data_IF_091910276171
#
_entry.id   IF_091910276171
#
_cell.length_a   1.000
_cell.length_b   1.000
_cell.length_c   1.000
_cell.angle_alpha   90.00
_cell.angle_beta   90.00
_cell.angle_gamma   90.00
#
_symmetry.space_group_name_H-M   'P 1'
#
loop_
_entity.id
_entity.type
_entity.pdbx_description
1 polymer ?
#
# COMPACT_ATOMS: atom_id res chain seq x y z
N UNK A 1 -17.64 -67.04 -10.05
CA UNK A 1 -16.79 -67.65 -10.60
C UNK A 1 -15.73 -67.17 -11.36
N UNK A 2 -14.71 -66.13 -10.93
CA UNK A 2 -13.25 -67.18 -10.80
C UNK A 2 -12.18 -66.68 -11.42
N UNK A 3 -11.53 -65.55 -10.74
CA UNK A 3 -10.20 -65.60 -11.32
C UNK A 3 -9.64 -66.52 -12.11
N UNK A 4 -8.53 -65.81 -13.21
CA UNK A 4 -7.22 -66.62 -12.75
C UNK A 4 -6.21 -65.40 -13.60
N UNK A 5 -4.91 -65.04 -12.50
CA UNK A 5 -4.13 -64.60 -12.60
C UNK A 5 -2.82 -65.48 -13.63
N UNK A 6 -2.21 -64.34 -14.13
CA UNK A 6 -1.03 -64.95 -14.96
C UNK A 6 -0.12 -64.20 -14.72
N UNK A 7 1.24 -64.17 -14.04
CA UNK A 7 2.13 -63.71 -13.78
C UNK A 7 3.82 -63.92 -14.81
N UNK A 8 4.24 -63.26 -15.82
CA UNK A 8 5.60 -63.69 -16.05
C UNK A 8 6.61 -62.57 -16.31
N UNK A 9 7.45 -62.02 -15.89
CA UNK A 9 8.56 -61.46 -16.18
C UNK A 9 9.15 -60.68 -16.76
N UNK A 10 9.64 -59.64 -15.80
CA UNK A 10 10.81 -58.86 -16.97
C UNK A 10 11.23 -59.42 -17.50
N UNK A 11 12.10 -58.80 -18.94
CA UNK A 11 13.07 -58.19 -19.26
C UNK A 11 13.65 -56.73 -19.95
N UNK A 12 14.33 -56.09 -19.29
CA UNK A 12 15.14 -54.93 -19.75
C UNK A 12 15.91 -55.11 -21.56
N UNK A 13 15.51 -53.85 -21.95
CA UNK A 13 16.24 -53.85 -23.56
C UNK A 13 16.22 -52.45 -23.63
N UNK A 14 17.32 -51.69 -22.81
CA UNK A 14 17.75 -50.30 -23.64
C UNK A 14 18.55 -50.84 -25.57
N UNK A 15 18.12 -50.26 -26.03
CA UNK A 15 18.72 -49.25 -26.86
C UNK A 15 18.19 -48.33 -27.69
N UNK A 16 19.10 -46.85 -28.37
CA UNK A 16 19.10 -45.89 -28.92
C UNK A 16 18.18 -46.01 -30.46
N UNK A 17 17.49 -44.91 -30.36
CA UNK A 17 17.50 -44.62 -31.88
C UNK A 17 17.57 -42.87 -31.48
N UNK A 18 18.89 -42.49 -32.24
CA UNK A 18 19.39 -41.19 -32.63
C UNK A 18 18.05 -40.62 -34.00
N UNK A 19 17.69 -39.82 -33.78
CA UNK A 19 17.16 -38.75 -35.03
C UNK A 19 17.30 -37.66 -34.75
N UNK A 20 18.60 -36.99 -35.86
CA UNK A 20 18.98 -35.63 -35.85
C UNK A 20 17.65 -34.93 -36.44
N UNK A 21 16.60 -33.66 -35.39
CA UNK A 21 16.38 -32.65 -36.20
C UNK A 21 15.79 -31.54 -35.15
N UNK A 22 16.62 -30.63 -34.76
CA UNK A 22 15.73 -29.47 -34.02
C UNK A 22 14.53 -29.08 -34.41
N UNK A 23 13.60 -28.45 -33.42
CA UNK A 23 14.09 -27.19 -33.30
C UNK A 23 13.38 -26.90 -31.27
N UNK A 24 13.02 -25.61 -31.54
CA UNK A 24 11.70 -24.75 -30.28
C UNK A 24 12.79 -25.08 -29.00
N UNK A 25 12.44 -23.52 -28.71
CA UNK A 25 12.73 -23.24 -26.75
C UNK A 25 11.60 -23.88 -26.29
N UNK A 26 11.79 -23.69 -24.78
CA UNK A 26 10.75 -23.89 -24.16
C UNK A 26 11.83 -24.02 -22.74
N UNK A 27 12.29 -22.30 -22.22
CA UNK A 27 12.05 -22.26 -20.64
C UNK A 27 10.71 -22.16 -20.05
N UNK A 28 10.15 -24.01 -19.44
CA UNK A 28 8.84 -23.51 -18.99
C UNK A 28 9.35 -22.46 -17.70
N UNK A 29 8.81 -21.85 -17.33
CA UNK A 29 8.62 -20.68 -16.47
C UNK A 29 7.51 -21.85 -15.44
N UNK A 30 7.91 -22.69 -14.45
CA UNK A 30 7.20 -23.24 -13.85
C UNK A 30 6.39 -22.03 -12.89
N UNK A 31 5.48 -22.02 -13.24
CA UNK A 31 3.74 -21.46 -11.97
C UNK A 31 4.08 -22.15 -10.54
N UNK A 32 4.48 -21.48 -10.16
CA UNK A 32 4.03 -21.69 -8.74
C UNK A 32 2.97 -20.87 -7.79
N UNK A 33 1.92 -21.03 -8.65
CA UNK A 33 0.23 -20.38 -7.97
C UNK A 33 -0.03 -21.04 -7.13
N UNK A 34 1.02 -20.54 -5.45
CA UNK A 34 0.19 -20.82 -4.28
C UNK A 34 0.37 -19.37 -3.75
N UNK A 35 -0.68 -18.37 -3.79
CA UNK A 35 -0.78 -17.23 -2.94
C UNK A 35 -1.51 -17.60 -1.94
N UNK A 36 -1.40 -18.50 -0.97
CA UNK A 36 -1.88 -18.26 0.38
C UNK A 36 -1.47 -16.86 1.13
N UNK A 37 -2.36 -15.73 1.70
CA UNK A 37 -1.88 -15.18 2.23
C UNK A 37 -0.83 -15.02 3.48
N UNK A 38 0.45 -14.31 3.27
CA UNK A 38 1.58 -14.34 3.88
C UNK A 38 2.34 -13.32 3.72
N UNK A 39 2.70 -12.56 4.77
CA UNK A 39 3.21 -11.57 5.11
C UNK A 39 4.55 -11.19 4.00
N UNK A 40 4.34 -9.96 3.28
CA UNK A 40 5.09 -9.39 2.66
C UNK A 40 6.34 -9.14 3.44
N UNK A 41 7.58 -9.83 3.28
CA UNK A 41 8.88 -9.49 3.96
C UNK A 41 9.43 -8.24 3.28
N UNK A 42 9.46 -7.29 3.92
CA UNK A 42 10.13 -6.10 3.94
C UNK A 42 11.50 -6.02 3.46
N UNK A 43 11.77 -5.79 2.07
CA UNK A 43 12.99 -5.67 2.04
C UNK A 43 13.50 -4.40 1.39
N UNK A 44 13.99 -3.55 2.46
CA UNK A 44 14.49 -2.27 2.41
C UNK A 44 15.69 -2.16 2.25
N UNK A 45 16.25 -1.44 1.01
CA UNK A 45 17.46 -1.44 0.77
C UNK A 45 18.12 -0.16 1.88
N UNK A 46 19.85 -0.64 2.39
CA UNK A 46 20.24 0.61 2.37
C UNK A 46 20.53 1.76 2.41
N UNK A 47 19.16 2.62 2.19
CA UNK A 47 19.83 3.77 2.53
C UNK A 47 19.50 4.83 3.77
N UNK A 48 20.02 6.09 3.84
CA UNK A 48 19.18 6.62 5.21
C UNK A 48 17.76 6.44 5.28
N UNK A 49 16.83 5.86 6.21
CA UNK A 49 15.27 5.42 6.40
C UNK A 49 15.10 6.77 6.49
N UNK A 50 13.67 6.58 5.23
CA UNK A 50 13.16 8.25 5.70
C UNK A 50 12.61 7.86 7.32
N UNK A 51 13.03 9.14 7.67
CA UNK A 51 12.17 9.23 9.08
C UNK A 51 10.71 9.40 9.22
N UNK A 52 9.98 8.73 8.34
CA UNK A 52 8.51 8.45 8.37
C UNK A 52 8.20 7.22 9.19
N UNK A 53 6.95 7.27 9.77
CA UNK A 53 6.65 6.25 10.40
C UNK A 53 5.20 5.90 10.44
N UNK A 54 4.32 5.48 10.75
CA UNK A 54 2.98 5.01 10.78
C UNK A 54 2.80 4.61 12.55
N UNK A 55 1.80 5.48 12.71
CA UNK A 55 1.61 4.91 14.14
C UNK A 55 -0.32 5.05 14.49
N UNK A 56 -0.55 4.64 15.52
CA UNK A 56 -2.00 4.85 15.86
C UNK A 56 -2.16 5.70 17.38
N UNK A 57 -3.23 5.73 17.62
CA UNK A 57 -3.50 7.06 18.99
C UNK A 57 -4.14 6.05 19.84
N UNK A 58 -4.13 6.34 21.09
CA UNK A 58 -4.29 5.91 22.20
C UNK A 58 -6.03 6.68 22.18
N UNK A 59 -7.39 6.04 22.86
CA UNK A 59 -8.61 6.33 22.99
C UNK A 59 -8.66 7.53 23.06
N UNK A 60 -8.04 8.73 24.42
CA UNK A 60 -8.03 9.80 24.82
C UNK A 60 -7.14 10.62 23.44
N UNK A 61 -7.00 10.21 22.72
CA UNK A 61 -6.11 10.43 21.37
C UNK A 61 -4.80 11.76 21.81
N UNK A 62 -4.41 11.54 23.15
CA UNK A 62 -3.66 12.41 23.94
C UNK A 62 -1.89 12.22 23.89
N UNK A 63 -1.76 10.35 23.14
CA UNK A 63 -0.82 9.62 22.89
C UNK A 63 -1.15 9.32 21.53
N UNK A 64 0.03 8.78 21.39
CA UNK A 64 0.43 7.88 19.89
C UNK A 64 1.58 6.73 20.40
N UNK A 65 1.31 5.64 19.46
CA UNK A 65 2.12 4.82 19.59
C UNK A 65 2.71 4.07 18.38
N UNK A 66 4.02 3.92 18.16
CA UNK A 66 5.01 3.59 17.02
C UNK A 66 4.64 1.85 17.26
N UNK A 67 4.48 1.08 16.71
CA UNK A 67 4.26 -0.19 16.87
C UNK A 67 5.97 -0.69 16.43
N UNK A 68 6.15 -1.48 17.53
CA UNK A 68 7.79 -2.21 17.44
C UNK A 68 7.71 -3.44 16.52
N UNK A 69 6.47 -3.81 15.65
CA UNK A 69 6.97 -4.76 14.41
C UNK A 69 7.07 -4.16 13.44
N UNK A 70 6.76 -2.78 13.07
CA UNK A 70 6.78 -2.09 12.20
C UNK A 70 8.47 -1.01 12.33
N UNK A 71 9.42 -1.30 13.21
CA UNK A 71 10.19 -0.29 13.48
C UNK A 71 11.67 -1.20 14.27
N UNK A 72 11.36 -2.44 14.30
CA UNK A 72 12.37 -3.65 14.94
C UNK A 72 12.83 -3.09 15.95
N UNK A 73 13.86 -3.38 16.22
CA UNK A 73 14.90 -2.44 17.28
C UNK A 73 15.55 -1.47 16.94
N UNK A 74 15.83 -0.92 15.54
CA UNK A 74 16.80 -0.25 15.33
C UNK A 74 16.41 0.99 14.96
N UNK A 75 15.22 1.61 15.26
CA UNK A 75 14.74 2.60 15.00
C UNK A 75 14.97 4.26 16.54
N UNK A 76 15.98 4.74 16.37
CA UNK A 76 15.85 5.88 17.57
C UNK A 76 14.32 6.47 17.69
N UNK A 77 13.41 6.16 18.48
CA UNK A 77 12.37 6.59 18.77
C UNK A 77 12.23 8.28 18.95
N UNK A 78 13.38 8.68 19.58
CA UNK A 78 13.89 10.09 19.72
C UNK A 78 13.92 11.37 18.80
N UNK A 79 14.28 10.71 17.82
CA UNK A 79 14.27 11.67 16.36
C UNK A 79 13.14 12.14 15.77
N UNK A 80 12.03 11.55 16.63
CA UNK A 80 10.47 11.81 15.75
C UNK A 80 9.67 12.96 16.39
N UNK A 81 9.81 14.18 16.01
CA UNK A 81 9.62 15.11 16.69
C UNK A 81 8.21 15.99 16.72
N UNK A 82 7.72 15.40 15.03
CA UNK A 82 6.45 15.72 14.57
C UNK A 82 5.70 15.11 14.12
N UNK A 83 4.20 15.38 14.30
CA UNK A 83 3.17 14.29 13.77
C UNK A 83 2.66 14.93 13.03
N UNK A 84 1.71 14.27 12.02
CA UNK A 84 0.64 14.20 10.80
C UNK A 84 -0.36 13.81 10.81
N UNK A 85 -1.80 14.43 11.31
CA UNK A 85 -2.87 13.69 11.51
C UNK A 85 -4.09 14.54 10.70
N UNK A 86 -4.98 14.06 9.58
CA UNK A 86 -5.47 14.86 8.78
C UNK A 86 -5.04 15.73 8.00
N UNK A 87 -3.99 15.64 7.61
CA UNK A 87 -3.04 16.87 7.46
C UNK A 87 -2.58 18.05 7.67
N UNK A 88 -2.81 17.57 9.33
CA UNK A 88 -2.44 18.68 9.80
C UNK A 88 -1.18 18.09 10.89
N UNK A 89 -0.37 18.84 10.76
CA UNK A 89 1.15 19.06 11.12
C UNK A 89 0.82 19.46 13.02
N UNK A 90 1.50 19.07 13.89
CA UNK A 90 1.98 19.04 15.21
C UNK A 90 3.52 18.34 15.69
N UNK A 91 3.74 19.26 17.09
CA UNK A 91 4.91 18.43 17.33
C UNK A 91 4.23 17.27 18.46
N UNK A 92 5.27 16.46 18.44
CA UNK A 92 5.34 14.81 19.54
C UNK A 92 6.56 15.31 20.04
N UNK A 93 6.32 14.08 21.41
CA UNK A 93 7.82 14.41 22.41
C UNK A 93 7.48 12.66 22.78
N UNK A 94 8.73 11.95 22.55
CA UNK A 94 8.78 10.72 22.92
C UNK A 94 8.74 10.67 24.34
N UNK A 95 8.33 9.56 24.83
CA UNK A 95 7.52 9.06 26.17
C UNK A 95 8.78 7.91 26.80
N UNK A 96 8.39 7.23 26.09
CA UNK A 96 8.95 5.77 26.82
C UNK A 96 8.96 4.45 25.61
N UNK A 97 9.58 3.78 25.83
CA UNK A 97 9.19 2.08 25.35
C UNK A 97 8.49 1.75 26.26
N UNK A 98 7.39 1.17 25.06
CA UNK A 98 6.03 -0.07 25.78
C UNK A 98 6.23 -1.71 25.75
N UNK A 99 6.71 -2.59 26.64
CA UNK A 99 6.94 -4.22 26.26
C UNK A 99 5.34 -4.57 25.92
N UNK A 100 5.44 -5.53 25.36
CA UNK A 100 4.23 -5.91 24.96
C UNK A 100 3.39 -6.59 26.64
N UNK A 101 2.47 -6.15 26.69
CA UNK A 101 1.30 -7.00 27.71
C UNK A 101 0.95 -8.13 27.56
N UNK A 102 0.64 -8.62 28.55
CA UNK A 102 0.03 -10.03 28.68
C UNK A 102 -1.10 -10.44 27.64
N UNK A 103 -1.74 -9.33 27.68
CA UNK A 103 -3.22 -9.51 26.68
C UNK A 103 -2.84 -8.25 25.06
N UNK A 104 -1.67 -8.40 24.97
CA UNK A 104 -1.36 -7.64 23.69
C UNK A 104 -2.14 -9.26 22.51
N UNK A 105 -3.09 -8.45 21.62
CA UNK A 105 -3.94 -8.89 20.58
C UNK A 105 -3.22 -8.66 19.56
N UNK A 106 -2.21 -7.56 19.04
CA UNK A 106 -1.51 -7.78 17.74
C UNK A 106 -2.50 -6.63 17.20
N UNK A 107 -3.65 -5.93 17.57
CA UNK A 107 -4.35 -4.87 16.60
C UNK A 107 -3.76 -3.61 16.91
N UNK A 108 -3.03 -2.64 15.91
CA UNK A 108 -3.07 -1.31 15.69
C UNK A 108 -4.41 -0.77 16.54
N UNK A 109 -5.12 -1.05 17.48
CA UNK A 109 -6.21 -0.16 17.77
C UNK A 109 -6.28 0.43 19.40
N UNK A 110 -7.20 1.73 19.59
CA UNK A 110 -6.98 1.98 20.58
C UNK A 110 -7.31 1.07 22.13
N UNK A 111 -8.06 0.29 21.54
CA UNK A 111 -8.59 -0.64 23.03
C UNK A 111 -6.88 -1.67 23.14
N UNK A 112 -6.29 -2.36 22.45
CA UNK A 112 -5.16 -2.38 22.55
C UNK A 112 -3.72 -1.84 22.53
N UNK A 113 -4.08 -0.21 23.08
CA UNK A 113 -2.61 0.80 22.87
C UNK A 113 -1.50 0.40 23.76
N UNK A 114 -2.26 -0.07 25.25
CA UNK A 114 -1.89 -0.07 26.47
C UNK A 114 -1.06 -1.57 26.66
N UNK A 115 -1.70 -2.58 25.71
CA UNK A 115 -0.90 -3.54 25.60
C UNK A 115 0.60 -3.78 24.61
N UNK A 116 0.35 -2.96 23.69
CA UNK A 116 1.08 -3.03 22.25
C UNK A 116 2.26 -2.64 22.79
N UNK A 117 3.20 -3.53 22.10
CA UNK A 117 4.90 -3.32 22.09
C UNK A 117 5.00 -2.10 21.21
N UNK A 118 5.87 -1.20 21.76
CA UNK A 118 5.83 0.38 20.81
C UNK A 118 6.83 1.31 21.60
N UNK A 119 6.63 2.43 20.71
CA UNK A 119 7.75 3.64 21.39
C UNK A 119 5.76 4.22 21.43
N UNK A 120 5.94 5.08 23.14
CA UNK A 120 5.09 6.29 22.72
C UNK A 120 5.25 7.66 22.84
N UNK A 121 4.25 8.37 22.01
CA UNK A 121 4.40 9.86 21.72
C UNK A 121 3.49 10.58 22.56
N UNK A 122 3.67 11.73 23.59
CA UNK A 122 2.81 12.46 23.31
C UNK A 122 2.08 13.14 22.29
N UNK A 123 0.94 13.86 22.45
CA UNK A 123 1.03 14.88 21.39
C UNK A 123 0.71 16.33 22.39
N UNK A 124 1.04 17.46 21.33
CA UNK A 124 1.14 18.76 21.86
C UNK A 124 -0.71 18.96 21.76
N UNK A 125 -1.27 18.51 21.39
CA UNK A 125 -3.20 18.52 21.26
C UNK A 125 -3.71 17.30 20.60
N UNK A 126 -4.53 17.17 21.59
CA UNK A 126 -4.99 15.94 21.49
C UNK A 126 -6.23 15.82 20.52
N UNK A 127 -6.26 14.78 19.54
CA UNK A 127 -6.76 14.53 18.24
C UNK A 127 -7.94 13.49 18.58
N UNK A 128 -9.15 13.44 17.76
CA UNK A 128 -10.29 12.41 18.17
C UNK A 128 -10.24 11.50 16.99
N UNK A 129 -9.12 10.30 17.19
CA UNK A 129 -8.75 9.67 16.42
C UNK A 129 -8.94 8.00 16.77
N UNK A 130 -10.00 7.79 17.09
CA UNK A 130 -9.96 5.94 17.84
C UNK A 130 -9.47 5.18 16.52
N UNK A 131 -9.57 5.32 15.39
CA UNK A 131 -9.35 4.75 14.46
C UNK A 131 -8.82 5.51 12.85
N UNK A 132 -7.72 6.25 13.26
CA UNK A 132 -6.74 7.22 12.52
C UNK A 132 -5.60 7.02 12.44
N UNK A 133 -5.21 6.78 11.14
CA UNK A 133 -3.57 6.64 10.88
C UNK A 133 -2.97 7.43 11.15
N UNK A 134 -1.31 7.74 12.03
CA UNK A 134 -1.10 8.72 12.27
C UNK A 134 0.29 8.52 11.74
N UNK A 135 0.65 9.57 11.38
CA UNK A 135 2.12 9.49 10.82
C UNK A 135 3.37 10.31 11.41
N UNK A 136 4.34 9.54 12.08
CA UNK A 136 5.19 10.31 12.95
C UNK A 136 6.02 10.29 12.01
N UNK A 137 6.69 11.73 12.19
CA UNK A 137 8.25 12.37 11.48
C UNK A 137 8.63 13.29 12.31
N UNK A 138 10.27 14.14 11.75
CA UNK A 138 10.77 15.13 11.88
C UNK A 138 10.96 16.62 11.53
N UNK A 139 11.16 17.06 11.96
CA UNK A 139 11.55 18.30 11.68
C UNK A 139 12.38 18.75 10.45
N UNK A 140 13.08 17.61 10.07
CA UNK A 140 14.45 18.02 8.91
C UNK A 140 13.89 17.57 7.80
N UNK A 141 12.93 16.29 7.81
CA UNK A 141 12.08 15.79 7.10
C UNK A 141 11.08 16.64 6.81
N UNK A 142 10.33 17.59 7.55
CA UNK A 142 9.26 18.63 6.75
C UNK A 142 10.04 20.08 6.52
N UNK A 143 11.37 20.29 6.50
CA UNK A 143 12.17 21.05 5.74
C UNK A 143 12.56 20.77 4.41
N UNK A 144 12.62 19.88 4.12
CA UNK A 144 13.00 19.28 2.54
C UNK A 144 11.39 18.81 2.00
N UNK A 145 10.68 17.59 2.58
CA UNK A 145 9.33 17.29 2.38
C UNK A 145 8.07 17.96 2.81
N UNK A 146 7.94 19.33 2.29
CA UNK A 146 6.85 20.19 2.46
C UNK A 146 5.78 19.45 2.59
N UNK A 147 4.83 19.71 3.65
CA UNK A 147 3.67 19.69 3.70
C UNK A 147 3.06 20.07 3.04
N UNK A 148 1.81 19.73 2.31
CA UNK A 148 0.96 20.31 0.91
C UNK A 148 -0.10 20.19 1.44
N UNK A 149 -0.82 21.81 1.85
CA UNK A 149 -2.28 22.17 1.65
C UNK A 149 -3.81 20.91 1.27
N UNK A 150 -4.21 20.77 1.65
CA UNK A 150 -5.33 20.16 0.54
C UNK A 150 -6.39 21.20 0.28
N UNK A 151 -6.82 21.10 -0.61
CA UNK A 151 -8.09 21.58 -1.33
C UNK A 151 -9.11 20.95 -1.15
N UNK A 152 -10.80 20.81 -1.28
CA UNK A 152 -11.77 20.18 -1.54
C UNK A 152 -11.27 19.07 -2.79
N UNK A 153 -11.50 17.88 -2.98
CA UNK A 153 -11.53 17.24 -3.91
C UNK A 153 -12.24 17.79 -5.11
N UNK A 154 -10.93 17.78 -5.91
CA UNK A 154 -11.39 18.71 -7.79
C UNK A 154 -12.73 17.67 -7.85
N UNK A 155 -13.59 17.99 -8.98
CA UNK A 155 -14.85 17.61 -9.41
C UNK A 155 -13.97 16.61 -10.23
N UNK A 156 -14.85 15.31 -10.58
CA UNK A 156 -14.49 13.65 -10.97
C UNK A 156 -14.12 13.94 -12.02
N UNK A 157 -13.71 14.95 -12.98
CA UNK A 157 -13.45 15.20 -14.24
C UNK A 157 -11.89 15.45 -14.38
N UNK A 158 -11.12 14.90 -15.35
CA UNK A 158 -9.88 15.29 -15.68
C UNK A 158 -10.27 16.22 -16.97
N UNK A 159 -8.40 16.76 -17.32
CA UNK A 159 -8.76 17.59 -18.89
C UNK A 159 -8.98 16.30 -19.80
N UNK A 160 -9.54 17.10 -21.04
CA UNK A 160 -9.48 16.07 -22.16
C UNK A 160 -8.15 15.54 -22.74
N UNK A 161 -7.02 16.59 -22.56
CA UNK A 161 -5.42 16.03 -22.84
C UNK A 161 -5.10 15.25 -21.62
N UNK A 162 -5.14 15.01 -20.77
CA UNK A 162 -4.45 14.10 -19.51
C UNK A 162 -5.95 12.76 -19.55
N UNK A 163 -7.15 13.15 -20.41
CA UNK A 163 -7.42 11.77 -20.41
C UNK A 163 -7.16 11.28 -21.75
N UNK A 164 -7.22 11.91 -22.77
CA UNK A 164 -6.23 11.36 -24.29
C UNK A 164 -4.81 10.45 -23.54
N UNK A 165 -4.24 11.52 -22.65
CA UNK A 165 -2.61 10.62 -22.51
C UNK A 165 -3.11 9.65 -21.57
N UNK A 166 -3.75 9.51 -20.66
CA UNK A 166 -4.08 8.49 -19.85
C UNK A 166 -4.49 7.19 -20.55
N UNK A 167 -5.65 7.03 -21.68
CA UNK A 167 -6.14 6.32 -22.00
C UNK A 167 -4.94 5.58 -23.27
N UNK A 168 -4.45 6.60 -23.84
CA UNK A 168 -3.24 6.33 -24.81
C UNK A 168 -2.11 5.56 -24.35
N UNK A 169 -1.61 5.79 -23.04
CA UNK A 169 -0.27 5.18 -22.03
C UNK A 169 -1.00 3.79 -21.45
N UNK A 170 -1.87 3.41 -21.45
CA UNK A 170 -2.73 2.55 -20.77
C UNK A 170 -2.68 1.61 -21.80
N UNK A 171 -3.70 1.64 -23.04
CA UNK A 171 -4.16 1.43 -24.24
C UNK A 171 -5.47 1.11 -23.91
N UNK A 172 -6.63 1.53 -23.05
CA UNK A 172 -7.78 1.19 -22.41
C UNK A 172 -8.26 2.74 -22.53
N UNK A 173 -9.33 2.28 -22.60
CA UNK A 173 -10.37 3.74 -22.15
C UNK A 173 -10.80 3.90 -20.56
N UNK A 174 -11.10 4.97 -20.50
CA UNK A 174 -11.35 5.38 -18.94
C UNK A 174 -12.66 5.22 -18.70
N UNK A 175 -13.00 4.41 -17.91
CA UNK A 175 -14.77 3.74 -17.44
C UNK A 175 -14.97 4.94 -16.35
N UNK A 176 -14.19 5.09 -15.46
CA UNK A 176 -14.65 6.60 -14.61
C UNK A 176 -13.81 6.51 -13.99
N UNK A 177 -13.51 7.98 -12.97
CA UNK A 177 -13.14 9.13 -12.46
C UNK A 177 -13.55 8.90 -11.36
N UNK A 178 -12.69 8.96 -10.24
CA UNK A 178 -12.86 9.75 -8.65
C UNK A 178 -11.82 10.01 -8.34
N UNK A 179 -12.60 11.45 -7.54
CA UNK A 179 -11.87 12.10 -7.19
C UNK A 179 -11.44 12.07 -5.76
N UNK A 180 -10.09 11.99 -5.54
CA UNK A 180 -9.29 11.44 -3.98
C UNK A 180 -9.29 12.95 -3.16
N UNK A 181 -8.54 13.39 -3.79
CA UNK A 181 -8.21 14.93 -2.98
C UNK A 181 -7.76 16.08 -4.00
N UNK A 182 -7.84 17.11 -3.75
CA UNK A 182 -7.35 18.44 -4.41
C UNK A 182 -6.20 18.86 -3.42
N UNK A 183 -4.64 18.90 -4.41
CA UNK A 183 -3.57 19.66 -3.71
C UNK A 183 -3.31 21.31 -3.70
N UNK A 184 -2.72 21.95 -3.28
CA UNK A 184 -2.04 23.23 -3.79
C UNK A 184 -1.84 23.38 -5.33
N UNK A 185 -2.26 24.52 -5.78
CA UNK A 185 -1.76 24.93 -6.61
C UNK A 185 -2.33 24.42 -7.74
N UNK A 186 -3.32 23.89 -7.42
CA UNK A 186 -4.28 22.90 -8.54
C UNK A 186 -4.53 21.51 -9.47
N UNK A 187 -3.51 21.18 -8.24
CA UNK A 187 -3.07 19.62 -8.57
C UNK A 187 -4.29 18.73 -8.13
N UNK A 188 -4.18 17.82 -8.49
CA UNK A 188 -5.43 17.22 -8.07
C UNK A 188 -5.05 15.12 -8.35
N UNK A 189 -5.58 14.73 -7.12
CA UNK A 189 -5.48 12.91 -7.08
C UNK A 189 -6.87 12.32 -7.38
N UNK A 190 -6.64 11.54 -8.44
CA UNK A 190 -7.70 10.90 -8.40
C UNK A 190 -7.63 9.33 -8.67
N UNK A 191 -8.63 8.45 -8.40
CA UNK A 191 -8.38 6.68 -9.06
C UNK A 191 -9.13 7.30 -10.30
N UNK A 192 -8.21 6.38 -11.13
CA UNK A 192 -9.10 6.10 -12.93
C UNK A 192 -9.34 4.81 -13.09
N UNK A 193 -10.46 4.73 -13.22
CA UNK A 193 -11.19 3.28 -13.37
C UNK A 193 -10.63 3.15 -15.35
N UNK A 194 -10.20 1.71 -15.49
CA UNK A 194 -10.24 1.90 -17.18
C UNK A 194 -10.80 0.39 -17.34
N UNK A 195 -11.43 0.53 -18.50
CA UNK A 195 -12.30 -0.33 -19.22
C UNK A 195 -11.50 -2.00 -19.05
N UNK A 196 -12.25 -2.93 -18.97
CA UNK A 196 -11.80 -4.15 -18.37
C UNK A 196 -11.80 -4.96 -20.01
N UNK A 197 -10.32 -5.50 -20.10
CA UNK A 197 -9.69 -6.14 -21.14
C UNK A 197 -9.65 -8.08 -20.95
N UNK A 198 -10.63 -8.21 -21.25
CA UNK A 198 -10.75 -9.98 -21.33
C UNK A 198 -10.94 -10.08 -19.34
N UNK A 199 -9.78 -11.12 -18.88
CA UNK A 199 -9.67 -11.15 -17.28
C UNK A 199 -8.96 -10.14 -16.88
N UNK A 200 -8.43 -8.69 -17.59
CA UNK A 200 -7.54 -8.14 -16.90
C UNK A 200 -8.38 -6.75 -16.90
N UNK A 201 -8.17 -6.20 -15.43
CA UNK A 201 -8.71 -5.17 -15.32
C UNK A 201 -8.03 -4.00 -14.49
N UNK A 202 -8.10 -3.02 -14.32
CA UNK A 202 -6.69 -1.51 -14.14
C UNK A 202 -7.46 -0.10 -13.66
N UNK A 203 -7.21 -0.44 -12.26
CA UNK A 203 -7.48 1.33 -11.57
C UNK A 203 -5.76 1.88 -11.31
N UNK A 204 -6.09 2.98 -11.70
CA UNK A 204 -5.03 3.68 -11.33
C UNK A 204 -4.66 5.14 -10.53
N UNK A 205 -4.20 5.32 -9.34
CA UNK A 205 -3.67 6.06 -9.02
C UNK A 205 -3.14 7.33 -10.01
N UNK A 206 -3.63 8.77 -9.65
CA UNK A 206 -3.11 9.84 -10.41
C UNK A 206 -2.88 10.87 -10.13
N UNK A 207 -1.83 11.58 -9.55
CA UNK A 207 -1.34 12.75 -9.74
C UNK A 207 -1.69 13.50 -10.63
N UNK A 208 -2.18 14.87 -11.26
CA UNK A 208 -1.84 16.10 -12.30
C UNK A 208 -1.21 16.97 -11.65
N UNK A 209 -0.43 17.65 -12.24
CA UNK A 209 0.36 18.88 -11.78
C UNK A 209 0.52 19.87 -12.92
N UNK A 210 -0.35 21.02 -14.11
CA UNK A 210 0.50 21.59 -14.72
C UNK A 210 -0.36 20.58 -15.89
N UNK A 211 -0.86 19.95 -15.69
CA UNK A 211 -1.07 18.74 -17.38
C UNK A 211 -0.02 17.38 -16.90
N UNK A 212 1.11 17.46 -16.16
CA UNK A 212 1.82 16.13 -16.22
C UNK A 212 1.34 15.34 -15.23
N UNK A 213 1.77 13.83 -15.54
CA UNK A 213 0.84 12.77 -14.86
C UNK A 213 1.74 11.95 -14.15
N UNK A 214 1.63 11.57 -13.11
CA UNK A 214 2.71 10.75 -12.12
C UNK A 214 1.29 9.92 -11.92
N UNK A 215 1.87 8.26 -12.26
CA UNK A 215 0.78 7.69 -12.24
C UNK A 215 1.54 5.96 -11.18
N UNK A 216 0.29 5.33 -10.48
CA UNK A 216 0.66 4.51 -9.83
C UNK A 216 -0.82 3.26 -10.12
N UNK A 217 -0.41 2.22 -11.04
CA UNK A 217 -1.31 1.14 -11.64
C UNK A 217 -1.55 -0.22 -10.37
N UNK A 218 -2.94 -0.48 -10.21
CA UNK A 218 -3.39 -1.04 -9.65
C UNK A 218 -3.90 -2.29 -10.84
N UNK A 219 -3.07 -2.99 -11.38
CA UNK A 219 -3.72 -4.10 -12.31
C UNK A 219 -3.62 -5.36 -11.59
N UNK A 220 -4.81 -6.30 -11.77
CA UNK A 220 -5.04 -7.34 -11.47
C UNK A 220 -5.91 -8.45 -12.24
N UNK A 221 -6.42 -9.12 -12.05
CA UNK A 221 -7.06 -10.47 -13.12
C UNK A 221 -8.59 -10.02 -12.21
N UNK A 222 -9.81 -9.83 -12.91
CA UNK A 222 -10.66 -10.11 -12.28
C UNK A 222 -11.19 -11.40 -12.15
N UNK A 223 -11.90 -11.21 -10.65
CA UNK A 223 -12.47 -12.24 -9.83
C UNK A 223 -13.53 -11.64 -9.41
N UNK A 224 -14.55 -12.56 -9.58
CA UNK A 224 -16.18 -11.76 -9.08
C UNK A 224 -16.03 -11.68 -7.45
N UNK A 225 -15.08 -12.43 -6.25
CA UNK A 225 -15.22 -12.18 -5.46
C UNK A 225 -13.83 -11.53 -4.82
N UNK A 226 -12.74 -11.82 -5.06
CA UNK A 226 -11.39 -10.92 -4.87
C UNK A 226 -10.36 -10.78 -6.22
N UNK A 227 -10.83 -9.40 -6.22
CA UNK A 227 -9.97 -9.28 -8.05
C UNK A 227 -8.70 -8.35 -7.21
N UNK A 228 -8.64 -7.13 -6.37
CA UNK A 228 -7.98 -6.43 -5.58
C UNK A 228 -7.57 -6.80 -4.35
N UNK A 229 -8.67 -7.51 -3.48
CA UNK A 229 -9.00 -7.64 -1.91
C UNK A 229 -9.77 -8.51 -1.72
N UNK A 230 -9.51 -9.81 -0.25
CA UNK A 230 -10.38 -10.17 0.32
C UNK A 230 -11.71 -9.65 -0.03
N UNK A 231 -12.86 -10.18 -0.79
CA UNK A 231 -14.11 -9.75 -0.78
C UNK A 231 -14.65 -8.99 -1.03
N UNK A 232 -14.04 -8.21 -1.96
CA UNK A 232 -14.12 -6.81 -2.53
C UNK A 232 -15.04 -6.85 -3.88
N UNK A 233 -15.56 -8.25 -4.09
CA UNK A 233 -16.58 -8.34 -4.99
C UNK A 233 -16.32 -7.94 -6.41
N UNK A 234 -14.93 -7.93 -6.74
CA UNK A 234 -14.47 -7.45 -8.06
C UNK A 234 -14.61 -6.12 -8.28
N UNK A 235 -14.53 -5.60 -6.91
CA UNK A 235 -14.80 -3.84 -7.19
C UNK A 235 -13.55 -3.14 -6.42
N UNK A 236 -13.19 -2.06 -7.09
CA UNK A 236 -11.81 -1.57 -6.35
C UNK A 236 -12.16 -1.44 -4.76
N UNK A 237 -13.52 -0.27 -4.36
CA UNK A 237 -13.93 0.17 -3.13
C UNK A 237 -13.20 1.60 -3.48
N UNK A 238 -13.26 2.31 -4.07
CA UNK A 238 -13.15 3.48 -4.24
C UNK A 238 -13.15 4.96 -3.00
N UNK A 239 -14.14 4.55 -2.56
CA UNK A 239 -14.70 5.38 -1.14
C UNK A 239 -14.00 4.88 0.23
N UNK A 240 -13.34 3.36 -0.15
CA UNK A 240 -12.04 3.09 1.28
C UNK A 240 -10.56 3.67 0.89
N UNK A 241 -10.64 4.44 -0.39
CA UNK A 241 -9.34 4.93 -0.69
C UNK A 241 -9.20 5.86 -0.07
N UNK A 242 -8.12 6.58 0.83
CA UNK A 242 -7.98 7.62 1.39
C UNK A 242 -6.10 8.35 1.07
N UNK A 243 -6.36 9.33 0.62
CA UNK A 243 -5.19 10.27 1.11
C UNK A 243 -5.06 10.97 2.29
N UNK A 244 -4.11 10.26 3.13
CA UNK A 244 -3.26 10.59 4.25
C UNK A 244 -2.40 12.10 4.59
N UNK A 245 -1.73 12.11 3.45
CA UNK A 245 -0.60 13.51 3.58
C UNK A 245 -0.10 13.71 2.12
N UNK A 246 0.08 15.02 1.47
CA UNK A 246 1.09 14.81 0.27
C UNK A 246 1.74 15.88 0.88
N UNK A 247 3.37 15.44 0.35
CA UNK A 247 4.33 16.92 0.21
C UNK A 247 4.99 17.17 -0.88
N UNK A 248 5.45 17.98 -1.40
CA UNK A 248 6.68 18.70 -2.06
C UNK A 248 7.65 18.60 -1.91
N UNK A 249 8.64 18.02 -2.74
CA UNK A 249 9.84 17.62 -2.14
C UNK A 249 11.23 18.00 -3.67
N UNK A 250 11.14 19.10 -3.72
CA UNK A 250 11.37 20.25 -5.04
C UNK A 250 10.91 20.27 -5.79
N UNK A 251 9.19 20.53 -5.92
CA UNK A 251 8.37 20.44 -7.14
C UNK A 251 7.92 18.79 -7.22
N UNK A 252 8.00 17.69 -6.69
CA UNK A 252 7.87 16.24 -7.04
C UNK A 252 6.54 16.09 -5.87
N UNK A 253 5.68 15.66 -6.13
CA UNK A 253 5.01 15.53 -5.24
C UNK A 253 4.92 13.94 -4.58
N UNK A 254 4.97 13.90 -3.44
CA UNK A 254 5.10 12.55 -2.61
C UNK A 254 3.82 12.33 -2.27
N UNK A 255 3.40 11.14 -2.10
CA UNK A 255 1.97 10.65 -1.65
C UNK A 255 1.79 9.68 -0.46
N UNK A 256 1.07 9.71 0.71
CA UNK A 256 0.57 8.89 1.92
C UNK A 256 -0.70 8.80 1.53
N UNK A 257 -1.24 7.04 1.49
CA UNK A 257 -2.24 6.89 1.06
C UNK A 257 -2.90 5.80 1.98
N UNK A 258 -4.02 5.88 2.68
CA UNK A 258 -4.60 4.85 2.82
C UNK A 258 -5.65 3.69 2.04
N UNK A 259 -5.77 2.84 2.20
CA UNK A 259 -6.67 1.81 1.64
C UNK A 259 -6.96 1.01 2.44
N UNK A 260 -8.22 0.96 3.05
CA UNK A 260 -9.38 -0.20 3.71
C UNK A 260 -9.55 -1.24 2.88
N UNK A 261 -9.08 -2.18 3.31
CA UNK A 261 -9.90 -3.57 2.61
C UNK A 261 -10.83 -4.30 4.31
N UNK A 262 -11.20 -6.14 3.78
CA UNK A 262 -12.20 -6.38 4.64
C UNK A 262 -11.39 -6.22 6.19
N UNK A 263 -10.37 -6.33 6.43
CA UNK A 263 -9.22 -7.06 7.95
C UNK A 263 -8.72 -6.15 8.17
N UNK A 264 -8.16 -4.92 7.42
CA UNK A 264 -7.57 -3.76 7.73
C UNK A 264 -7.23 -3.43 6.75
N UNK A 265 -5.92 -1.95 7.02
CA UNK A 265 -5.61 -0.92 6.46
C UNK A 265 -4.54 -0.66 5.71
N UNK A 266 -4.21 -1.09 4.38
CA UNK A 266 -2.72 -0.41 3.96
C UNK A 266 -2.79 0.48 3.67
N UNK A 267 -1.20 1.05 4.14
CA UNK A 267 -1.05 2.20 4.11
C UNK A 267 0.19 2.40 3.56
N UNK A 268 0.44 3.21 2.75
CA UNK A 268 1.49 3.36 1.30
C UNK A 268 2.30 4.96 1.59
N UNK A 269 3.35 5.02 1.80
CA UNK A 269 3.92 6.35 1.47
C UNK A 269 4.99 5.98 -0.20
N UNK A 270 4.69 6.84 -0.87
CA UNK A 270 5.28 6.88 -2.14
C UNK A 270 5.80 8.12 -2.45
N UNK A 271 6.66 7.88 -3.61
CA UNK A 271 7.55 8.83 -3.88
C UNK A 271 7.53 8.31 -5.69
N UNK A 272 8.09 9.59 -6.22
CA UNK A 272 7.71 9.64 -7.90
C UNK A 272 9.21 9.38 -7.99
N UNK A 273 9.20 7.84 -9.33
CA UNK A 273 10.52 7.83 -10.24
C UNK A 273 10.42 8.22 -11.71
N UNK A 274 10.16 9.44 -11.89
CA UNK A 274 9.71 9.72 -13.17
C UNK A 274 8.38 9.99 -13.11
N UNK A 275 7.27 9.42 -14.04
CA UNK A 275 6.06 9.31 -14.25
C UNK A 275 5.29 8.45 -13.76
N UNK A 276 6.30 7.88 -12.63
CA UNK A 276 5.18 6.67 -12.15
C UNK A 276 5.81 6.99 -10.78
N UNK A 277 4.28 6.31 -9.81
CA UNK A 277 4.77 6.47 -8.33
C UNK A 277 5.46 5.09 -7.37
N UNK A 278 6.38 5.19 -7.02
CA UNK A 278 6.89 3.79 -6.73
C UNK A 278 6.71 4.18 -5.08
N UNK A 279 6.40 2.75 -3.86
CA UNK A 279 6.50 2.45 -2.66
C UNK A 279 8.05 2.60 -2.35
N UNK A 280 7.56 3.78 -1.35
CA UNK A 280 9.26 3.96 -0.58
C UNK A 280 8.79 3.03 0.54
N UNK A 281 7.66 3.23 1.30
CA UNK A 281 7.62 2.53 2.78
C UNK A 281 6.12 2.39 2.77
N UNK A 282 5.52 1.33 3.24
CA UNK A 282 4.02 0.07 3.71
C UNK A 282 3.99 0.46 5.12
N UNK A 283 2.89 0.56 5.74
CA UNK A 283 2.28 0.00 6.49
C UNK A 283 1.01 -0.73 7.23
N UNK A 284 0.35 -1.22 8.02
CA UNK A 284 -0.64 -2.20 7.69
C UNK A 284 -1.11 -1.69 9.08
N UNK A 285 -2.63 -1.55 9.54
CA UNK A 285 -4.06 -1.75 10.85
C UNK A 285 -4.46 -2.21 10.53
N UNK A 286 -4.60 -3.17 11.63
CA UNK A 286 -6.10 -3.77 11.78
C UNK A 286 -7.56 -2.63 11.93
N UNK A 287 -8.40 -3.12 11.27
CA UNK A 287 -9.47 -2.63 11.39
C UNK A 287 -10.97 -2.82 12.05
N UNK A 288 -11.09 -3.76 12.34
CA UNK A 288 -11.50 -4.76 12.94
C UNK A 288 -11.06 -5.34 14.50
N UNK A 289 -12.06 -5.48 15.51
CA UNK A 289 -11.68 -6.04 16.47
C UNK A 289 -11.64 -7.37 16.39
N UNK A 290 -11.38 -8.31 17.48
CA UNK A 290 -10.74 -10.07 17.60
C UNK A 290 -12.03 -10.20 17.98
#
# INVERSE_FOLDING_TARGET
MNTTLSLKKHWLIFVLFAACSGPVNNNTIKDNSTAAAGAVQQTTTAGAQPVLAFAFANQSGTEVLLPKADTGNQVNAAAFTEVIIKNTQQHCTFVKQLPAGANDNGRQLADNFAQSAGAIFKLQQPVNTEEETVLLTNAAFLQQHHLLDRSPAPGSNLSAEVKAQLESSKRRRIKSIHAVAGLAAGAGVYLVEFERKLDSVLVSLVATKHGDIISRDYAAKFDSTSTWGVDDGGEFGFDNYHLLAAFDNNGDPELVTEWAGAEGITIEYMVPKGNVFVTRQTGYRYSAPL
#
